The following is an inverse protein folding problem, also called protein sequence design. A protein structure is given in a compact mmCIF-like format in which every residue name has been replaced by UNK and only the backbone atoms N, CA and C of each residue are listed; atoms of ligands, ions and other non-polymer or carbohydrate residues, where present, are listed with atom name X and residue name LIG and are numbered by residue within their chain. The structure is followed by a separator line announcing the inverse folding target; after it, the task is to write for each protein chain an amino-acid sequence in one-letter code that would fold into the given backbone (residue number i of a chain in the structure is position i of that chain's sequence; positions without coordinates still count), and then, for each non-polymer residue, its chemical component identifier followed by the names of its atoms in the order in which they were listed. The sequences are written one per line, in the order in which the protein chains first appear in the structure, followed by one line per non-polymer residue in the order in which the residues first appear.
data_IF_750958944125
#
_entry.id   IF_750958944125
#
_cell.length_a   1.000
_cell.length_b   1.000
_cell.length_c   1.000
_cell.angle_alpha   90.00
_cell.angle_beta   90.00
_cell.angle_gamma   90.00
#
_symmetry.space_group_name_H-M   'P 1'
#
loop_
_entity.id
_entity.type
_entity.pdbx_description
1 polymer ?
#
# COMPACT_ATOMS: atom_id res chain seq x y z
N UNK A 1 -32.09 -4.38 -72.30
CA UNK A 1 -31.11 -5.27 -71.37
C UNK A 1 -30.41 -4.39 -70.54
N UNK A 2 -29.84 -4.95 -69.68
CA UNK A 2 -29.11 -4.82 -68.63
C UNK A 2 -29.97 -4.40 -66.85
N UNK A 3 -30.99 -4.66 -66.37
CA UNK A 3 -30.27 -5.45 -64.90
C UNK A 3 -29.15 -4.78 -64.12
N UNK A 4 -30.34 -4.48 -62.87
CA UNK A 4 -29.56 -3.32 -61.49
C UNK A 4 -28.27 -4.71 -61.00
N UNK A 5 -27.42 -4.00 -60.68
CA UNK A 5 -26.56 -4.59 -59.47
C UNK A 5 -25.80 -3.25 -58.40
N UNK A 6 -26.51 -3.53 -57.22
CA UNK A 6 -25.84 -2.98 -56.03
C UNK A 6 -24.58 -3.49 -55.83
N UNK A 7 -23.27 -2.85 -55.31
CA UNK A 7 -22.56 -3.22 -54.52
C UNK A 7 -22.06 -2.62 -53.42
N UNK A 8 -22.06 -3.14 -52.36
CA UNK A 8 -21.86 -2.90 -50.81
C UNK A 8 -20.89 -2.20 -50.56
N UNK A 9 -20.64 -1.52 -49.59
CA UNK A 9 -19.43 -1.24 -48.34
C UNK A 9 -19.24 -2.55 -47.40
N UNK A 10 -17.96 -2.76 -47.74
CA UNK A 10 -17.61 -3.45 -46.06
C UNK A 10 -15.62 -3.75 -46.28
N UNK A 11 -15.32 -2.62 -46.17
CA UNK A 11 -13.58 -3.11 -45.49
C UNK A 11 -13.58 -3.47 -43.92
N UNK A 12 -13.73 -4.50 -43.70
CA UNK A 12 -13.52 -4.88 -42.51
C UNK A 12 -11.81 -4.70 -42.50
N UNK A 13 -11.19 -4.24 -41.30
CA UNK A 13 -10.18 -3.76 -41.10
C UNK A 13 -9.89 -4.63 -39.62
N UNK A 14 -8.99 -5.83 -39.71
CA UNK A 14 -8.99 -6.59 -39.22
C UNK A 14 -8.00 -6.50 -37.91
N UNK A 15 -9.59 -6.26 -36.80
CA UNK A 15 -8.82 -5.94 -35.49
C UNK A 15 -8.13 -7.61 -34.50
N UNK A 16 -6.89 -7.94 -34.95
CA UNK A 16 -6.53 -9.07 -34.04
C UNK A 16 -7.34 -8.69 -32.77
N UNK A 17 -8.23 -9.69 -32.04
CA UNK A 17 -9.08 -9.85 -30.74
C UNK A 17 -7.69 -9.69 -29.26
N UNK A 18 -7.40 -8.48 -28.91
CA UNK A 18 -6.51 -8.29 -27.85
C UNK A 18 -6.94 -9.15 -26.53
N UNK A 19 -6.25 -10.90 -26.29
CA UNK A 19 -6.54 -11.69 -25.15
C UNK A 19 -6.77 -11.11 -23.82
N UNK A 20 -8.30 -11.34 -23.00
CA UNK A 20 -8.96 -11.02 -22.45
C UNK A 20 -7.48 -11.22 -21.23
N UNK A 21 -7.34 -10.77 -20.22
CA UNK A 21 -6.70 -11.01 -19.33
C UNK A 21 -6.87 -11.85 -17.98
N UNK A 22 -8.00 -12.60 -18.83
CA UNK A 22 -9.06 -13.37 -17.66
C UNK A 22 -9.20 -14.78 -18.17
N UNK A 23 -8.98 -14.83 -19.07
CA UNK A 23 -9.45 -16.50 -19.97
C UNK A 23 -8.41 -17.46 -19.33
N UNK A 24 -9.57 -18.02 -18.08
CA UNK A 24 -9.08 -19.08 -17.07
C UNK A 24 -9.19 -20.62 -17.96
N UNK A 25 -10.08 -20.51 -19.36
CA UNK A 25 -9.76 -21.80 -20.05
C UNK A 25 -8.77 -23.03 -19.99
N UNK A 26 -7.78 -21.69 -19.93
CA UNK A 26 -6.60 -22.36 -20.52
C UNK A 26 -6.07 -23.92 -19.44
N UNK A 27 -5.78 -25.02 -20.52
CA UNK A 27 -5.35 -26.16 -19.70
C UNK A 27 -4.48 -25.75 -18.23
N UNK A 28 -3.38 -24.77 -18.23
CA UNK A 28 -2.28 -24.37 -17.25
C UNK A 28 -3.13 -24.03 -16.09
N UNK A 29 -4.30 -23.28 -16.29
CA UNK A 29 -4.74 -23.01 -14.69
C UNK A 29 -5.48 -24.33 -14.36
N UNK A 30 -6.23 -25.37 -14.73
CA UNK A 30 -6.44 -26.36 -13.93
C UNK A 30 -5.09 -27.67 -13.53
N UNK A 31 -3.55 -27.21 -14.05
CA UNK A 31 -2.51 -27.58 -13.69
C UNK A 31 -1.93 -26.92 -11.82
N UNK A 32 -2.75 -25.71 -12.29
CA UNK A 32 -2.17 -25.15 -11.20
C UNK A 32 -3.29 -25.15 -9.85
N UNK A 33 -4.42 -25.06 -10.25
CA UNK A 33 -5.48 -25.74 -9.50
C UNK A 33 -4.69 -27.12 -8.52
N UNK A 34 -4.96 -28.53 -9.44
CA UNK A 34 -4.05 -29.62 -9.09
C UNK A 34 -2.98 -28.84 -8.23
N UNK A 35 -1.84 -28.16 -7.89
CA UNK A 35 -1.11 -27.79 -8.23
C UNK A 35 -1.19 -27.28 -6.09
N UNK A 36 -2.23 -26.35 -6.29
CA UNK A 36 -2.52 -25.82 -5.16
C UNK A 36 -3.39 -26.87 -4.38
N UNK A 37 -4.23 -27.91 -5.11
CA UNK A 37 -4.58 -28.65 -4.13
C UNK A 37 -3.59 -29.95 -3.15
N UNK A 38 -2.70 -29.69 -3.96
CA UNK A 38 -1.48 -30.85 -2.89
C UNK A 38 -1.03 -29.82 -1.91
N UNK A 39 -0.91 -28.66 -2.13
CA UNK A 39 0.10 -27.92 -1.14
C UNK A 39 -0.97 -27.77 -0.24
N UNK A 40 -2.58 -27.28 -0.23
CA UNK A 40 -3.02 -27.10 0.74
C UNK A 40 -3.43 -28.66 1.75
N UNK A 41 -2.35 -29.80 1.31
CA UNK A 41 -2.51 -30.58 2.46
C UNK A 41 -1.27 -31.05 3.01
N UNK A 42 -0.37 -30.30 2.65
CA UNK A 42 1.15 -30.52 3.25
C UNK A 42 1.08 -29.68 4.56
N UNK A 43 1.66 -30.40 5.05
CA UNK A 43 2.24 -29.79 6.49
C UNK A 43 2.94 -28.93 6.54
N UNK A 44 3.15 -28.15 7.93
CA UNK A 44 3.98 -27.50 7.81
C UNK A 44 5.71 -27.37 7.59
N UNK A 45 6.47 -28.69 8.09
CA UNK A 45 7.01 -28.90 7.66
C UNK A 45 7.44 -29.39 6.23
N UNK A 46 6.85 -30.01 5.55
CA UNK A 46 7.08 -30.17 3.99
C UNK A 46 7.16 -29.29 3.32
N UNK A 47 6.06 -28.18 3.70
CA UNK A 47 6.20 -26.73 3.31
C UNK A 47 7.57 -25.91 3.50
N UNK A 48 7.88 -26.07 4.15
CA UNK A 48 9.57 -25.46 4.73
C UNK A 48 10.29 -25.87 4.26
N UNK A 49 10.35 -27.59 3.71
CA UNK A 49 11.42 -28.52 3.19
C UNK A 49 11.36 -27.91 1.73
N UNK A 50 9.89 -27.68 1.20
CA UNK A 50 9.78 -27.60 -0.16
C UNK A 50 10.67 -26.13 -0.62
N UNK A 51 9.98 -24.76 0.28
CA UNK A 51 10.26 -24.04 0.10
C UNK A 51 11.90 -23.83 0.23
N UNK A 52 12.53 -24.40 1.17
CA UNK A 52 13.91 -24.57 1.37
C UNK A 52 14.61 -25.42 0.15
N UNK A 53 13.81 -26.38 -0.63
CA UNK A 53 14.20 -26.58 -2.03
C UNK A 53 14.42 -25.47 -3.28
N UNK A 54 13.75 -24.86 -3.41
CA UNK A 54 13.63 -23.30 -3.82
C UNK A 54 14.60 -22.11 -3.88
N UNK A 55 15.32 -22.29 -2.36
CA UNK A 55 15.90 -20.99 -1.93
C UNK A 55 14.90 -20.29 -2.14
N UNK A 56 13.88 -20.14 -1.52
CA UNK A 56 13.07 -19.24 -0.84
C UNK A 56 13.00 -19.25 0.35
N UNK A 57 12.43 -18.17 0.93
CA UNK A 57 12.43 -17.44 2.44
C UNK A 57 11.49 -18.87 2.97
N UNK A 58 11.65 -19.37 4.42
CA UNK A 58 11.04 -20.74 5.14
C UNK A 58 10.03 -20.35 6.19
N UNK A 59 10.87 -18.86 6.25
CA UNK A 59 9.55 -18.20 7.98
C UNK A 59 8.55 -17.92 7.89
N UNK A 60 7.27 -17.56 8.63
CA UNK A 60 6.03 -17.41 9.02
C UNK A 60 5.40 -18.40 9.16
N UNK A 61 3.98 -18.17 9.33
CA UNK A 61 2.87 -18.83 9.99
C UNK A 61 2.40 -20.43 8.64
N UNK A 62 1.58 -21.36 9.03
CA UNK A 62 1.14 -21.94 7.81
C UNK A 62 0.93 -21.59 6.48
N UNK A 63 0.06 -20.75 6.49
CA UNK A 63 -0.77 -19.73 5.47
C UNK A 63 0.35 -19.29 5.03
N UNK A 64 0.93 -18.68 5.21
CA UNK A 64 2.05 -18.11 4.66
C UNK A 64 3.30 -18.43 3.70
N UNK A 65 3.65 -19.92 3.86
CA UNK A 65 4.27 -20.70 3.94
C UNK A 65 2.94 -21.23 2.19
N UNK A 66 2.54 -21.62 2.59
CA UNK A 66 1.21 -22.21 1.54
C UNK A 66 0.98 -21.54 0.47
N UNK A 67 1.01 -20.00 0.62
CA UNK A 67 0.64 -18.95 -0.06
C UNK A 67 1.70 -18.23 -1.28
N UNK A 68 3.02 -18.49 -0.49
CA UNK A 68 4.50 -18.10 -1.04
C UNK A 68 4.65 -19.31 -2.25
N UNK A 69 4.42 -20.77 -1.76
CA UNK A 69 4.72 -21.88 -2.30
C UNK A 69 3.82 -21.75 -3.77
N UNK A 70 2.65 -21.40 -3.48
CA UNK A 70 1.75 -21.89 -4.78
C UNK A 70 1.95 -20.40 -5.49
N UNK A 71 1.95 -19.46 -4.96
CA UNK A 71 2.32 -18.17 -5.89
C UNK A 71 4.02 -18.80 -6.85
N UNK A 72 4.62 -19.13 -6.30
CA UNK A 72 5.93 -19.44 -7.12
C UNK A 72 5.51 -20.20 -7.85
N UNK A 73 4.94 -21.39 -7.80
CA UNK A 73 4.75 -22.67 -8.96
C UNK A 73 3.70 -21.86 -9.85
N UNK A 74 2.37 -21.28 -9.44
CA UNK A 74 1.81 -20.18 -10.69
C UNK A 74 2.49 -19.25 -11.11
N UNK A 75 3.89 -18.44 -11.02
CA UNK A 75 4.67 -17.77 -11.88
C UNK A 75 5.77 -18.66 -12.40
N UNK A 76 6.43 -20.24 -11.97
CA UNK A 76 6.61 -20.70 -13.01
C UNK A 76 5.90 -21.17 -14.06
N UNK A 77 4.97 -21.05 -13.81
CA UNK A 77 4.14 -22.07 -15.07
C UNK A 77 3.33 -20.90 -16.06
N UNK A 78 3.28 -20.00 -15.67
CA UNK A 78 2.68 -18.72 -16.39
C UNK A 78 4.21 -18.25 -17.19
N UNK A 79 5.23 -18.58 -16.64
CA UNK A 79 6.36 -17.53 -17.04
C UNK A 79 7.03 -18.14 -18.36
N UNK A 80 6.74 -19.81 -18.34
CA UNK A 80 7.10 -20.72 -19.37
C UNK A 80 5.86 -20.23 -20.73
N UNK A 81 5.35 -19.78 -20.36
CA UNK A 81 4.45 -18.83 -21.77
C UNK A 81 3.95 -17.43 -22.07
N UNK A 82 4.36 -16.66 -21.11
CA UNK A 82 4.45 -14.93 -21.77
C UNK A 82 5.72 -14.48 -21.32
N UNK A 83 6.02 -13.29 -22.31
CA UNK A 83 6.86 -12.26 -21.74
C UNK A 83 5.88 -11.75 -21.05
N UNK A 84 6.70 -11.11 -19.30
CA UNK A 84 6.53 -10.13 -18.10
C UNK A 84 6.10 -8.97 -18.87
N UNK A 85 4.64 -9.03 -18.69
CA UNK A 85 4.32 -7.37 -18.98
C UNK A 85 4.39 -6.60 -17.90
N UNK A 86 5.00 -5.96 -17.92
CA UNK A 86 6.18 -4.98 -16.44
C UNK A 86 4.55 -4.26 -16.00
N UNK A 87 4.10 -3.66 -16.31
CA UNK A 87 3.17 -2.88 -16.37
C UNK A 87 2.20 -2.80 -15.32
N UNK A 88 2.39 -3.98 -14.52
CA UNK A 88 1.14 -4.10 -13.25
C UNK A 88 1.41 -3.43 -12.42
N UNK A 89 2.70 -2.54 -12.32
CA UNK A 89 3.12 -2.60 -10.50
C UNK A 89 3.78 -1.10 -10.74
N UNK A 90 3.28 -0.31 -9.43
CA UNK A 90 3.87 1.21 -9.16
C UNK A 90 5.48 0.85 -9.33
N UNK A 91 6.36 2.50 -9.95
CA UNK A 91 7.65 2.34 -9.52
C UNK A 91 7.95 2.25 -7.95
N UNK A 92 6.97 3.22 -7.63
CA UNK A 92 7.43 4.06 -6.40
C UNK A 92 5.96 3.32 -5.30
N UNK A 93 6.24 3.09 -4.00
CA UNK A 93 5.13 2.95 -2.85
C UNK A 93 5.91 4.43 -1.39
N UNK A 94 5.26 5.10 -1.35
CA UNK A 94 5.37 6.10 -0.61
C UNK A 94 4.32 5.78 0.91
N UNK A 95 5.10 4.72 1.66
CA UNK A 95 4.86 4.38 3.07
C UNK A 95 4.47 5.71 3.95
N UNK A 96 3.28 5.32 4.80
CA UNK A 96 3.14 6.77 5.78
C UNK A 96 2.55 6.13 7.25
N UNK A 97 2.73 6.71 8.04
CA UNK A 97 2.08 6.64 9.09
C UNK A 97 2.20 7.46 10.32
N UNK A 98 0.96 8.44 10.26
CA UNK A 98 0.80 9.43 11.00
C UNK A 98 0.92 8.96 12.72
N UNK A 99 1.97 9.73 13.24
CA UNK A 99 1.52 10.39 14.81
C UNK A 99 0.77 11.70 15.08
N UNK A 100 -0.20 11.08 15.82
CA UNK A 100 -1.09 11.93 16.08
C UNK A 100 -1.14 12.56 17.92
N UNK A 101 -1.86 13.93 18.24
CA UNK A 101 -2.05 14.23 19.49
C UNK A 101 -3.07 13.12 20.40
N UNK A 102 -2.94 12.45 21.25
CA UNK A 102 -4.01 11.44 21.94
C UNK A 102 -4.31 11.69 23.62
N UNK A 103 -5.32 10.66 23.64
CA UNK A 103 -5.39 10.81 25.30
C UNK A 103 -5.33 9.84 26.06
N UNK A 104 -5.40 9.00 27.14
CA UNK A 104 -5.69 7.97 27.71
C UNK A 104 -6.47 7.36 27.70
N UNK A 105 -7.24 6.35 27.54
CA UNK A 105 -8.74 5.59 26.96
C UNK A 105 -9.67 5.93 25.32
N UNK A 106 -8.79 6.95 24.44
CA UNK A 106 -8.92 7.39 23.69
C UNK A 106 -10.58 7.93 23.47
N UNK A 107 -10.52 9.26 23.85
CA UNK A 107 -12.12 10.03 23.75
C UNK A 107 -11.99 9.77 22.93
N UNK A 108 -13.91 10.06 22.08
CA UNK A 108 -14.74 9.95 21.14
C UNK A 108 -14.21 11.38 20.63
N UNK A 109 -14.40 11.89 21.29
CA UNK A 109 -14.69 13.91 20.98
C UNK A 109 -13.27 14.34 20.98
N UNK A 110 -12.11 13.89 21.23
CA UNK A 110 -10.83 14.00 21.30
C UNK A 110 -10.40 14.63 19.99
N UNK A 111 -10.32 15.92 19.59
CA UNK A 111 -8.89 16.24 18.98
C UNK A 111 -8.05 16.35 17.72
N UNK A 112 -7.56 15.23 17.47
CA UNK A 112 -6.48 14.83 16.41
C UNK A 112 -6.16 15.99 16.21
N UNK A 113 -4.44 15.91 16.17
CA UNK A 113 -3.75 16.68 15.60
C UNK A 113 -2.38 15.78 15.07
N UNK A 114 -1.87 15.71 13.84
CA UNK A 114 -0.56 15.01 13.36
C UNK A 114 0.77 15.89 14.33
N UNK A 115 1.39 15.15 14.59
CA UNK A 115 2.56 15.71 15.38
C UNK A 115 3.85 15.00 15.10
N UNK A 116 3.59 14.09 13.29
CA UNK A 116 4.87 12.90 13.44
C UNK A 116 4.40 12.89 11.80
N UNK A 117 5.33 13.16 10.83
CA UNK A 117 4.73 13.38 9.23
C UNK A 117 6.07 12.45 8.53
N UNK A 118 6.04 10.99 8.67
CA UNK A 118 7.13 10.68 8.25
C UNK A 118 6.46 10.10 6.95
N UNK A 119 7.64 9.64 6.01
CA UNK A 119 7.15 8.79 4.40
C UNK A 119 8.58 8.19 4.34
N UNK A 120 8.51 7.02 4.12
CA UNK A 120 9.05 5.95 3.68
C UNK A 120 9.10 5.63 1.93
N UNK A 121 10.29 5.75 1.28
CA UNK A 121 10.18 6.07 -0.42
C UNK A 121 10.97 3.96 -0.57
N UNK A 122 9.82 3.49 -1.01
CA UNK A 122 9.95 1.71 -1.47
C UNK A 122 10.22 2.16 -3.12
N UNK A 123 11.25 1.38 -3.31
CA UNK A 123 11.36 1.36 -4.99
C UNK A 123 11.01 -0.28 -5.28
N UNK A 124 9.36 -0.34 -5.72
CA UNK A 124 9.26 -1.80 -6.56
C UNK A 124 10.13 -2.82 -6.95
N UNK A 125 10.95 -2.33 -7.84
CA UNK A 125 11.61 -3.06 -8.78
C UNK A 125 12.87 -3.82 -8.13
N UNK A 126 13.62 -2.68 -7.41
CA UNK A 126 14.65 -3.18 -6.35
C UNK A 126 14.21 -3.73 -5.07
N UNK A 127 13.22 -3.46 -4.59
CA UNK A 127 12.52 -3.65 -3.41
C UNK A 127 13.15 -3.66 -2.46
N UNK A 128 14.12 -1.96 -2.66
CA UNK A 128 14.08 -1.43 -1.20
C UNK A 128 13.98 -0.32 -1.20
N UNK A 129 13.71 0.28 0.40
CA UNK A 129 13.54 1.50 0.55
C UNK A 129 15.13 2.13 0.08
N UNK A 130 14.53 3.50 -0.61
CA UNK A 130 16.07 4.12 -0.96
C UNK A 130 16.12 5.77 -0.85
N UNK A 131 14.80 5.91 -0.02
CA UNK A 131 15.06 7.20 0.95
C UNK A 131 14.25 7.26 1.86
N UNK A 132 14.11 7.94 3.01
CA UNK A 132 13.14 8.52 4.25
C UNK A 132 12.95 9.89 4.44
N UNK A 133 11.81 10.48 4.78
CA UNK A 133 11.63 11.70 5.12
C UNK A 133 11.23 11.54 6.47
N UNK A 134 11.91 12.47 7.88
CA UNK A 134 10.83 12.76 8.91
C UNK A 134 10.81 14.27 9.09
N UNK A 135 9.63 14.86 9.53
CA UNK A 135 9.25 15.51 10.35
C UNK A 135 8.66 15.76 11.24
N UNK A 136 8.94 16.58 12.68
CA UNK A 136 7.52 16.58 13.62
C UNK A 136 6.87 17.84 13.29
N UNK A 137 5.59 18.08 13.81
CA UNK A 137 4.23 18.81 13.45
C UNK A 137 3.71 19.52 14.94
N UNK A 138 4.15 20.94 14.61
CA UNK A 138 3.58 21.41 15.83
C UNK A 138 2.11 21.84 16.16
N UNK A 139 1.11 20.84 16.71
CA UNK A 139 -0.28 21.42 17.11
C UNK A 139 -0.65 22.43 17.67
N UNK A 140 -1.94 23.06 17.27
CA UNK A 140 -2.23 24.31 17.44
C UNK A 140 -3.59 24.32 18.32
N UNK A 141 -4.32 23.77 18.02
CA UNK A 141 -5.24 23.04 19.01
C UNK A 141 -5.27 22.91 20.01
N UNK A 142 -4.46 21.87 20.52
CA UNK A 142 -3.90 21.14 21.74
C UNK A 142 -2.35 21.48 21.68
N UNK A 143 -1.51 21.94 21.91
CA UNK A 143 0.03 22.22 21.75
C UNK A 143 0.05 21.71 23.18
N UNK A 144 0.10 21.59 23.92
CA UNK A 144 0.45 20.80 25.44
C UNK A 144 0.06 19.09 24.90
N UNK A 145 1.39 18.45 24.70
CA UNK A 145 1.11 17.12 24.71
C UNK A 145 0.89 16.28 26.07
N UNK A 146 -0.19 15.57 26.25
CA UNK A 146 -0.49 14.39 27.45
C UNK A 146 0.34 13.64 27.62
N UNK A 147 0.84 12.99 28.88
CA UNK A 147 2.07 12.48 29.23
C UNK A 147 1.71 10.76 28.75
N UNK A 148 0.35 10.43 28.68
CA UNK A 148 -0.04 9.44 27.56
C UNK A 148 0.96 9.31 26.13
N UNK A 149 0.25 10.78 25.52
CA UNK A 149 0.91 10.60 24.30
C UNK A 149 2.26 10.74 24.06
N UNK A 150 3.22 11.47 25.13
CA UNK A 150 4.56 11.09 25.22
C UNK A 150 4.87 9.80 25.56
N UNK A 151 4.55 9.04 26.27
CA UNK A 151 4.73 7.90 26.71
C UNK A 151 4.95 6.58 25.63
N UNK A 152 3.57 6.88 24.74
CA UNK A 152 3.27 6.55 23.91
C UNK A 152 4.22 6.19 22.63
N UNK A 153 4.21 7.77 22.22
CA UNK A 153 4.93 8.08 20.85
C UNK A 153 6.48 8.06 20.92
N UNK A 154 6.70 8.46 22.39
CA UNK A 154 8.15 8.69 22.27
C UNK A 154 8.61 10.40 21.90
N UNK A 155 7.56 11.17 21.44
CA UNK A 155 7.68 12.56 20.88
C UNK A 155 7.46 13.15 22.49
N UNK A 156 8.71 14.12 22.49
CA UNK A 156 8.41 15.10 24.24
C UNK A 156 7.78 16.45 23.52
N UNK A 157 7.29 17.25 24.60
CA UNK A 157 6.95 18.64 24.14
C UNK A 157 8.26 19.55 23.82
N UNK A 158 9.06 19.72 24.24
CA UNK A 158 10.47 20.07 23.27
C UNK A 158 10.60 20.25 21.64
N UNK A 159 10.13 19.05 21.35
CA UNK A 159 10.04 18.51 19.87
C UNK A 159 8.87 18.87 19.28
N UNK A 160 7.82 19.16 19.34
CA UNK A 160 6.43 19.76 19.26
C UNK A 160 6.44 21.31 19.54
N UNK A 161 7.05 21.71 20.42
CA UNK A 161 7.22 23.52 20.53
C UNK A 161 7.99 23.75 19.61
N UNK A 162 9.19 23.06 19.25
CA UNK A 162 10.36 23.94 17.64
C UNK A 162 9.88 23.15 16.52
N UNK A 163 8.75 22.21 16.16
CA UNK A 163 8.10 22.31 15.30
C UNK A 163 7.60 23.32 14.09
N UNK A 164 7.74 22.83 12.84
CA UNK A 164 6.96 23.67 12.15
C UNK A 164 4.95 23.04 11.74
N UNK A 165 4.79 24.25 11.86
CA UNK A 165 3.01 24.19 11.78
C UNK A 165 2.61 23.10 10.32
N UNK A 166 1.85 22.31 10.16
CA UNK A 166 1.38 21.39 9.66
C UNK A 166 1.05 21.19 8.08
N UNK A 167 1.16 22.95 7.80
CA UNK A 167 1.18 23.25 6.19
C UNK A 167 2.63 23.36 5.72
N UNK A 168 3.38 24.23 6.64
CA UNK A 168 4.83 24.19 6.36
C UNK A 168 5.49 22.79 6.47
N UNK A 169 4.97 21.57 7.14
CA UNK A 169 5.83 20.52 6.82
C UNK A 169 5.35 19.47 5.77
N UNK A 170 4.17 19.91 5.07
CA UNK A 170 3.13 19.20 4.11
C UNK A 170 3.97 19.65 2.95
N UNK A 171 4.18 21.29 3.24
CA UNK A 171 4.47 22.15 1.77
C UNK A 171 6.12 21.05 1.50
N UNK A 172 7.11 20.86 2.56
CA UNK A 172 8.52 20.04 2.81
C UNK A 172 7.97 18.71 2.64
N UNK A 173 7.34 17.81 2.40
CA UNK A 173 7.19 16.65 2.13
C UNK A 173 6.71 16.44 0.75
N UNK A 174 5.74 17.66 0.29
CA UNK A 174 5.38 17.78 -1.35
C UNK A 174 6.84 17.95 -2.07
N UNK A 175 7.42 18.85 -1.79
CA UNK A 175 8.94 19.29 -2.39
C UNK A 175 9.82 18.02 -2.46
N UNK A 176 9.68 17.29 -1.03
CA UNK A 176 10.27 15.92 -1.34
C UNK A 176 10.02 15.24 -2.34
N UNK A 177 8.59 14.85 -2.30
CA UNK A 177 7.85 13.69 -3.12
C UNK A 177 8.25 14.61 -5.14
N UNK A 178 8.60 15.78 -5.14
CA UNK A 178 8.69 16.53 -6.42
C UNK A 178 9.82 16.30 -6.54
N UNK A 179 10.83 16.81 -5.95
CA UNK A 179 12.71 15.86 -5.86
C UNK A 179 13.23 14.53 -6.73
N UNK A 180 11.92 13.58 -6.38
CA UNK A 180 12.28 12.17 -6.70
C UNK A 180 11.32 12.02 -7.56
N UNK A 181 10.57 12.91 -8.13
CA UNK A 181 9.97 12.63 -9.70
C UNK A 181 8.57 12.28 -9.10
N UNK A 182 7.71 11.98 -8.61
CA UNK A 182 6.95 11.56 -8.17
C UNK A 182 5.61 11.68 -8.73
N UNK A 183 5.48 10.59 -9.78
CA UNK A 183 3.76 11.52 -10.24
C UNK A 183 3.94 12.31 -11.55
N UNK A 184 4.96 12.36 -11.92
CA UNK A 184 5.62 12.95 -13.47
C UNK A 184 6.40 11.82 -14.02
N UNK A 185 7.62 11.50 -13.44
CA UNK A 185 8.40 10.36 -14.27
C UNK A 185 8.18 9.08 -13.67
N UNK A 186 7.66 8.95 -12.71
CA UNK A 186 7.77 7.28 -12.20
C UNK A 186 6.34 7.66 -11.26
N UNK A 187 5.53 6.29 -12.01
CA UNK A 187 4.14 6.02 -11.30
C UNK A 187 4.29 5.26 -9.77
N UNK A 188 3.74 6.04 -9.02
CA UNK A 188 3.45 5.76 -7.24
C UNK A 188 2.28 5.73 -6.71
N UNK A 189 1.90 4.77 -5.18
CA UNK A 189 0.82 4.72 -4.58
C UNK A 189 1.30 5.17 -2.98
N UNK A 190 0.36 6.02 -2.60
CA UNK A 190 0.38 5.98 -0.95
C UNK A 190 0.12 4.87 -0.47
N UNK A 191 0.85 4.52 0.64
CA UNK A 191 0.19 2.99 1.46
C UNK A 191 0.26 3.63 3.30
N UNK A 192 -0.58 3.28 3.97
CA UNK A 192 -0.60 3.21 5.07
C UNK A 192 -0.88 1.53 5.68
N UNK A 193 -0.99 1.86 7.53
CA UNK A 193 -1.38 1.01 8.28
C UNK A 193 -2.58 0.51 8.84
N UNK A 194 -3.55 0.58 7.61
CA UNK A 194 -4.92 0.74 7.83
C UNK A 194 -5.58 2.26 7.09
N UNK A 195 -6.64 2.73 7.66
CA UNK A 195 -7.09 3.61 6.79
C UNK A 195 -7.13 4.99 7.32
N UNK A 196 -6.26 4.81 8.95
CA UNK A 196 -6.91 5.94 9.82
C UNK A 196 -6.09 7.10 9.45
N UNK A 197 -5.12 7.29 8.82
CA UNK A 197 -3.86 8.03 8.76
C UNK A 197 -4.69 8.44 7.59
N UNK A 198 -4.75 8.46 6.21
CA UNK A 198 -5.77 9.23 5.21
C UNK A 198 -7.49 9.73 5.66
N UNK A 199 -7.90 9.35 6.10
CA UNK A 199 -9.44 9.16 6.37
C UNK A 199 -9.78 9.54 7.44
N UNK A 200 -8.97 9.99 8.81
CA UNK A 200 -9.13 10.32 10.02
C UNK A 200 -8.07 11.42 10.20
N UNK A 201 -6.64 11.08 10.66
CA UNK A 201 -6.05 12.28 10.83
C UNK A 201 -5.50 12.83 10.07
N UNK A 202 -5.26 12.76 8.41
CA UNK A 202 -5.01 13.52 7.46
C UNK A 202 -6.04 15.03 7.18
N UNK A 203 -7.50 14.15 7.07
CA UNK A 203 -8.72 14.89 6.86
C UNK A 203 -9.19 15.74 8.18
N UNK A 204 -9.12 15.33 9.33
CA UNK A 204 -9.12 16.14 10.55
C UNK A 204 -7.83 17.54 10.31
N UNK A 205 -6.76 17.28 10.43
CA UNK A 205 -5.77 18.15 10.12
C UNK A 205 -5.88 18.84 9.04
N UNK A 206 -6.10 18.24 7.96
CA UNK A 206 -6.63 20.00 6.49
C UNK A 206 -7.86 20.37 7.05
N UNK A 207 -8.67 20.16 7.47
CA UNK A 207 -9.85 20.89 8.51
C UNK A 207 -9.17 22.31 9.24
N UNK A 208 -8.42 21.87 10.27
CA UNK A 208 -7.98 22.12 11.40
C UNK A 208 -7.08 22.90 10.30
N UNK A 209 -6.32 23.45 9.83
CA UNK A 209 -5.45 23.84 9.11
C UNK A 209 -5.64 24.41 7.88
N UNK A 210 -7.67 24.34 7.46
CA UNK A 210 -8.20 25.43 6.46
C UNK A 210 -7.98 25.01 5.08
N UNK A 211 -6.88 23.93 4.33
CA UNK A 211 -6.87 23.74 3.81
C UNK A 211 -7.35 22.44 2.67
N UNK A 212 -7.82 22.76 1.69
CA UNK A 212 -8.22 21.16 0.74
C UNK A 212 -7.50 20.08 1.24
N UNK A 213 -8.41 19.19 1.13
CA UNK A 213 -7.43 17.80 1.34
C UNK A 213 -6.62 17.48 -0.09
N UNK A 214 -5.25 17.02 0.01
CA UNK A 214 -4.42 17.06 -0.66
C UNK A 214 -4.75 15.85 -2.15
N UNK A 215 -4.91 16.55 -3.41
CA UNK A 215 -5.64 15.50 -4.49
C UNK A 215 -4.72 13.81 -4.11
N UNK A 216 -3.37 13.99 -3.98
CA UNK A 216 -2.78 12.47 -4.41
C UNK A 216 -2.01 11.95 -3.42
N UNK A 217 -3.41 12.38 -2.11
CA UNK A 217 -3.51 11.43 -0.85
C UNK A 217 -5.18 11.53 -0.85
N UNK A 218 -6.23 10.84 -1.63
CA UNK A 218 -7.17 10.76 -1.99
C UNK A 218 -7.78 8.81 -2.53
N UNK A 219 -6.61 8.66 -2.88
CA UNK A 219 -6.33 6.94 -2.77
C UNK A 219 -5.04 6.30 -2.31
N UNK A 220 -5.39 5.36 -1.61
CA UNK A 220 -4.10 4.87 -0.78
C UNK A 220 -4.16 3.10 -1.34
N UNK A 221 -3.16 2.02 -0.76
CA UNK A 221 -3.14 1.01 -0.69
C UNK A 221 -3.24 0.79 1.16
N UNK A 222 -3.92 0.67 1.93
CA UNK A 222 -4.71 0.10 3.17
C UNK A 222 -3.68 -1.11 2.96
N UNK A 223 -2.50 -1.42 3.88
CA UNK A 223 -1.56 -2.99 3.75
C UNK A 223 -2.65 -3.84 4.50
N UNK A 224 -3.08 -3.56 5.75
CA UNK A 224 -4.04 -4.45 6.36
C UNK A 224 -4.71 -5.08 5.36
N UNK A 225 -5.97 -4.73 4.50
CA UNK A 225 -6.61 -4.72 3.49
C UNK A 225 -6.27 -5.90 2.98
N UNK A 226 -4.65 -5.55 2.16
CA UNK A 226 -3.74 -6.25 1.29
C UNK A 226 -3.44 -7.56 2.00
N UNK A 227 -2.94 -7.62 2.95
CA UNK A 227 -1.87 -8.32 4.12
C UNK A 227 -3.50 -9.65 4.16
N UNK A 228 -4.44 -9.77 4.81
CA UNK A 228 -5.57 -10.15 5.27
C UNK A 228 -6.41 -10.94 3.87
N UNK A 229 -6.81 -10.24 2.80
CA UNK A 229 -7.09 -10.64 1.29
C UNK A 229 -5.72 -11.83 0.92
N UNK A 230 -4.73 -11.34 0.96
CA UNK A 230 -3.55 -12.56 -0.16
C UNK A 230 -2.74 -13.46 1.12
N UNK A 231 -3.29 -13.11 1.96
CA UNK A 231 -2.95 -14.44 2.86
C UNK A 231 -3.66 -15.04 3.62
N UNK A 232 -4.57 -15.02 3.58
CA UNK A 232 -6.10 -15.23 3.75
C UNK A 232 -6.57 -15.48 5.41
N UNK A 233 -6.31 -14.33 5.99
CA UNK A 233 -6.10 -14.15 7.12
C UNK A 233 -7.19 -12.84 7.76
N UNK A 234 -7.61 -13.54 9.16
CA UNK A 234 -8.72 -12.66 9.39
C UNK A 234 -8.13 -10.87 10.30
N UNK A 235 -9.22 -10.31 10.02
CA UNK A 235 -8.84 -8.65 10.31
C UNK A 235 -7.79 -8.45 12.06
N UNK A 236 -7.92 -9.30 12.63
CA UNK A 236 -7.82 -9.01 14.28
C UNK A 236 -5.92 -9.57 13.89
N UNK A 237 -5.43 -10.49 12.73
CA UNK A 237 -4.34 -11.01 12.65
C UNK A 237 -3.45 -10.03 11.38
N UNK A 238 -4.02 -8.52 11.62
CA UNK A 238 -3.70 -8.19 10.52
C UNK A 238 -3.08 -6.50 11.71
N UNK A 239 -2.97 -6.41 12.91
CA UNK A 239 -1.86 -5.46 13.16
C UNK A 239 -0.28 -5.49 12.85
N UNK A 240 0.15 -4.65 12.77
CA UNK A 240 1.47 -4.14 12.58
C UNK A 240 2.48 -5.40 13.12
N UNK A 241 2.42 -5.44 14.44
CA UNK A 241 3.40 -6.50 14.74
C UNK A 241 2.79 -8.10 14.60
N UNK A 242 1.91 -8.35 14.63
CA UNK A 242 0.96 -9.68 14.26
C UNK A 242 1.20 -9.78 13.15
N UNK A 243 1.17 -8.88 12.13
CA UNK A 243 1.70 -9.32 10.84
C UNK A 243 3.50 -9.45 10.35
N UNK A 244 3.74 -8.82 11.07
CA UNK A 244 5.79 -8.69 11.42
C UNK A 244 5.82 -10.53 11.79
N UNK A 245 5.17 -10.73 13.29
CA UNK A 245 5.25 -12.29 13.67
C UNK A 245 4.63 -13.31 12.85
N UNK A 246 3.87 -13.15 11.91
CA UNK A 246 3.04 -14.54 11.12
C UNK A 246 4.15 -14.32 9.97
N UNK A 247 5.00 -13.40 9.62
CA UNK A 247 5.72 -13.38 8.17
C UNK A 247 7.31 -13.98 8.80
N UNK A 248 7.48 -14.06 10.41
CA UNK A 248 8.57 -14.61 10.86
C UNK A 248 9.73 -13.48 11.39
N UNK A 249 9.44 -11.71 11.12
CA UNK A 249 10.00 -11.23 11.34
C UNK A 249 10.04 -10.64 12.74
N UNK A 250 10.81 -10.05 13.17
CA UNK A 250 10.72 -9.19 13.98
C UNK A 250 10.63 -7.50 13.74
N UNK A 251 10.24 -6.37 15.14
CA UNK A 251 9.95 -5.43 15.09
C UNK A 251 10.95 -4.48 15.17
N UNK A 252 11.84 -3.56 13.96
CA UNK A 252 12.50 -3.07 14.12
C UNK A 252 12.63 -1.50 14.85
N UNK A 253 13.37 -0.89 15.29
CA UNK A 253 12.98 0.25 16.35
C UNK A 253 12.17 0.41 17.07
N UNK A 254 11.31 1.52 17.34
CA UNK A 254 10.88 1.51 18.42
C UNK A 254 9.18 2.07 18.25
N UNK A 255 8.33 1.20 18.63
CA UNK A 255 6.79 1.10 18.59
C UNK A 255 6.29 2.54 18.43
N UNK A 256 5.37 2.93 18.22
CA UNK A 256 4.55 4.11 17.61
C UNK A 256 5.98 5.17 17.32
N UNK A 257 7.01 5.10 16.70
CA UNK A 257 7.63 6.34 15.99
C UNK A 257 6.92 6.33 14.88
N UNK A 258 6.53 7.24 14.12
CA UNK A 258 5.70 7.06 13.10
C UNK A 258 7.22 6.60 11.77
N UNK A 259 8.01 7.05 11.82
CA UNK A 259 9.37 6.48 10.73
C UNK A 259 9.86 4.86 11.37
N UNK A 260 9.75 4.06 12.29
CA UNK A 260 10.59 3.28 12.31
C UNK A 260 8.74 2.22 12.28
N UNK A 261 8.10 2.67 12.30
CA UNK A 261 6.34 1.68 12.13
C UNK A 261 6.46 1.82 10.50
N UNK A 262 6.66 3.24 9.86
CA UNK A 262 6.66 3.19 8.31
C UNK A 262 7.56 2.08 7.83
N UNK A 263 8.57 2.37 8.18
CA UNK A 263 9.85 1.08 7.80
C UNK A 263 9.35 -0.35 8.35
N UNK A 264 8.93 -0.55 9.27
CA UNK A 264 8.49 -1.91 9.44
C UNK A 264 7.08 -2.34 8.70
N UNK A 265 6.28 -1.06 8.26
CA UNK A 265 5.23 -1.51 6.84
C UNK A 265 5.96 -1.56 5.43
N UNK A 266 6.79 -0.84 5.23
CA UNK A 266 7.67 -1.02 4.24
C UNK A 266 8.35 -3.11 4.30
N UNK A 267 8.98 -3.14 5.30
CA UNK A 267 9.30 -4.26 5.16
C UNK A 267 8.73 -5.61 4.51
N UNK A 268 7.26 -5.06 5.53
CA UNK A 268 5.93 -6.04 5.34
C UNK A 268 4.83 -6.13 3.14
N UNK A 269 5.41 -4.36 3.29
CA UNK A 269 5.13 -4.48 1.65
C UNK A 269 6.25 -5.37 0.79
N UNK A 270 7.32 -4.96 0.91
CA UNK A 270 8.51 -6.08 0.16
C UNK A 270 8.36 -7.22 0.57
N UNK A 271 8.10 -7.94 1.34
CA UNK A 271 7.59 -9.13 1.57
C UNK A 271 6.73 -9.96 1.23
N UNK A 272 5.67 -9.05 1.11
CA UNK A 272 4.48 -8.94 0.06
C UNK A 272 4.69 -9.32 -1.68
N UNK A 273 5.45 -8.34 -2.24
CA UNK A 273 6.00 -8.36 -3.48
C UNK A 273 7.08 -9.54 -3.59
N UNK A 274 7.34 -9.64 -2.71
CA UNK A 274 8.51 -11.14 -2.78
C UNK A 274 7.80 -12.42 -2.97
N UNK A 275 6.35 -12.06 -2.44
CA UNK A 275 5.68 -13.40 -2.64
C UNK A 275 4.08 -13.66 -3.90
N UNK A 276 4.90 -12.51 -4.36
CA UNK A 276 3.57 -12.21 -5.78
C UNK A 276 2.47 -11.79 -5.52
N UNK A 277 2.54 -10.93 -4.31
CA UNK A 277 1.18 -10.12 -3.88
C UNK A 277 1.38 -8.75 -5.51
N UNK A 278 0.43 -8.22 -5.92
CA UNK A 278 0.76 -7.27 -6.20
C UNK A 278 -0.51 -5.77 -5.16
N UNK A 279 0.49 -5.39 -4.84
CA UNK A 279 0.20 -3.89 -3.94
C UNK A 279 -0.67 -3.50 -4.79
N UNK A 280 -1.89 -2.79 -4.70
CA UNK A 280 -2.82 -1.82 -5.68
C UNK A 280 -4.00 -1.05 -4.83
N UNK A 281 -4.24 0.07 -5.27
CA UNK A 281 -5.11 1.07 -4.51
C UNK A 281 -6.21 0.45 -3.90
N UNK A 282 -6.79 0.33 -2.71
CA UNK A 282 -8.01 -0.26 -2.47
C UNK A 282 -8.84 0.72 -1.66
N UNK A 283 -8.31 1.87 -1.28
CA UNK A 283 -9.22 2.79 -0.37
C UNK A 283 -9.05 3.65 -1.46
N UNK A 284 -10.21 4.53 -0.72
CA UNK A 284 -9.94 6.17 -1.04
C UNK A 284 -11.16 7.04 -0.47
N UNK A 285 -10.70 8.42 -0.48
CA UNK A 285 -11.64 9.29 0.11
C UNK A 285 -12.24 10.15 -1.11
N UNK A 286 -14.00 9.62 -0.85
CA UNK A 286 -14.80 10.68 -1.81
C UNK A 286 -16.28 11.20 -1.04
N UNK A 287 -16.28 12.29 -1.10
CA UNK A 287 -17.00 13.35 -0.62
C UNK A 287 -17.05 13.30 1.46
N UNK A 288 -15.97 13.19 1.78
CA UNK A 288 -15.50 13.11 3.02
C UNK A 288 -15.94 11.68 3.72
N UNK A 289 -16.25 10.66 3.06
CA UNK A 289 -16.14 9.56 2.86
C UNK A 289 -15.54 8.10 2.65
N UNK A 290 -15.16 7.29 3.36
CA UNK A 290 -14.11 6.21 3.52
C UNK A 290 -14.57 5.50 2.45
N UNK A 291 -13.77 5.21 1.45
CA UNK A 291 -14.56 3.93 0.11
C UNK A 291 -13.63 3.00 -0.18
N UNK A 292 -13.86 1.97 -0.62
CA UNK A 292 -13.44 0.70 -0.81
C UNK A 292 -12.89 0.78 -2.58
N UNK A 293 -11.56 0.77 -3.07
CA UNK A 293 -11.73 0.52 -4.69
C UNK A 293 -12.07 -0.77 -5.20
N UNK A 294 -12.27 -0.93 -6.28
CA UNK A 294 -12.91 -2.21 -6.52
C UNK A 294 -11.46 -2.86 -6.81
N UNK A 295 -11.04 -3.93 -7.00
CA UNK A 295 -10.14 -4.96 -7.37
C UNK A 295 -9.83 -4.77 -8.89
N UNK A 296 -10.94 -4.81 -9.60
CA UNK A 296 -11.20 -4.51 -11.45
C UNK A 296 -10.89 -3.52 -11.69
N UNK A 297 -10.54 -2.05 -10.86
CA UNK A 297 -10.03 -1.03 -11.37
C UNK A 297 -8.65 -1.08 -12.26
N UNK A 298 -8.77 0.01 -12.96
CA UNK A 298 -7.03 0.10 -13.76
C UNK A 298 -6.06 0.25 -12.56
N UNK A 299 -4.94 0.01 -13.04
CA UNK A 299 -3.66 0.19 -11.92
C UNK A 299 -3.42 1.47 -12.23
N UNK A 300 -4.11 3.16 -11.55
CA UNK A 300 -3.57 4.05 -11.62
C UNK A 300 -2.89 4.78 -10.06
N UNK A 301 -1.52 5.22 -11.02
CA UNK A 301 -0.64 6.01 -10.26
C UNK A 301 -1.48 7.67 -9.22
N UNK A 302 -0.68 7.87 -8.30
CA UNK A 302 -1.48 9.14 -7.63
C UNK A 302 -0.98 10.04 -8.86
N UNK A 303 -1.69 11.16 -8.72
CA UNK A 303 -1.33 12.63 -9.46
C UNK A 303 0.51 13.13 -8.71
N UNK A 304 1.02 13.61 -9.77
CA UNK A 304 2.01 13.99 -8.97
C UNK A 304 1.80 15.23 -8.16
N UNK A 305 2.50 15.46 -7.04
CA UNK A 305 2.07 15.78 -5.27
C UNK A 305 1.90 17.51 -5.63
N UNK A 306 1.07 18.15 -5.37
CA UNK A 306 0.44 19.80 -4.59
C UNK A 306 0.38 20.26 -4.12
N UNK A 307 0.97 21.33 -3.63
CA UNK A 307 0.14 22.02 -2.11
C UNK A 307 -1.11 22.55 -2.66
N UNK A 308 -2.53 21.78 -1.21
CA UNK A 308 -3.77 22.08 -1.66
C UNK A 308 -3.94 23.29 -1.50
N UNK A 309 -4.97 24.05 -2.18
CA UNK A 309 -5.02 25.62 -1.97
C UNK A 309 -5.86 26.02 -0.12
N UNK A 310 -5.94 26.95 -0.06
CA UNK A 310 -6.70 27.52 1.46
C UNK A 310 -8.39 26.69 1.17
N UNK A 311 -8.96 26.93 2.10
CA UNK A 311 -10.45 27.10 1.71
C UNK A 311 -10.91 28.45 2.53
N UNK A 312 -11.75 28.80 1.28
CA UNK A 312 -12.38 30.06 1.66
C UNK A 312 -13.41 29.98 3.08
#
# INVERSE_FOLDING_TARGET
GRQHCRISDQETNGKMPAASPNDFSDPVYKEIAMTNGYINRMTRDELRSKLAEFKLETRGVKDVLKKRLKNYYKKQKLMQKETINRDNCYDYICVVDFEATCEEGNPREFVHEIIEFPVVLLNTHTLKIEDTFQQYVKPEINPKLSNFCISLTGITQDIVDKAETFTQVLQNVIEWMRQRELGTKYSYSMLTDGSWDMSKFLNTQCRISRIKYPSFAKKWINIRKSYGNFYKVPRNQTKLTMMLENLGMNYDGRPHSGLDDSKNIARIAIRMLQDGCELRVNERMHAGQLMTVSSLAPLEGAPAPQMPRYRN
#
